data_IF_905920881264
#
_entry.id   IF_905920881264
#
_cell.length_a   1.000
_cell.length_b   1.000
_cell.length_c   1.000
_cell.angle_alpha   90.00
_cell.angle_beta   90.00
_cell.angle_gamma   90.00
#
_symmetry.space_group_name_H-M   'P 1'
#
loop_
_entity.id
_entity.type
_entity.pdbx_description
1 polymer ?
#
# COMPACT_ATOMS: atom_id res chain seq x y z
N UNK A 1 24.60 -13.08 -20.36
CA UNK A 1 25.33 -13.75 -21.24
C UNK A 1 26.45 -15.41 -20.85
N UNK A 2 27.29 -15.10 -20.00
CA UNK A 2 28.42 -15.83 -19.34
C UNK A 2 27.47 -17.47 -19.05
N UNK A 3 26.58 -16.93 -17.87
CA UNK A 3 26.15 -18.15 -16.87
C UNK A 3 26.15 -19.42 -18.09
N UNK A 4 25.16 -19.45 -18.42
CA UNK A 4 24.65 -21.08 -19.60
C UNK A 4 26.05 -21.38 -20.01
N UNK A 5 27.39 -20.97 -20.37
CA UNK A 5 28.59 -21.19 -20.94
C UNK A 5 29.44 -21.73 -19.63
N UNK A 6 28.78 -21.71 -17.91
CA UNK A 6 29.59 -22.35 -16.86
C UNK A 6 28.69 -23.21 -16.13
N UNK A 7 27.65 -23.96 -17.03
CA UNK A 7 26.72 -24.91 -16.47
C UNK A 7 25.46 -24.29 -15.44
N UNK A 8 25.43 -22.99 -15.27
CA UNK A 8 24.55 -22.31 -14.95
C UNK A 8 23.37 -22.20 -15.83
N UNK A 9 22.17 -22.59 -15.72
CA UNK A 9 20.90 -22.07 -16.39
C UNK A 9 19.94 -20.92 -15.37
N UNK A 10 19.09 -20.29 -15.90
CA UNK A 10 18.33 -19.19 -15.57
C UNK A 10 16.65 -19.65 -15.52
N UNK A 11 16.03 -19.80 -14.58
CA UNK A 11 14.78 -20.44 -14.34
C UNK A 11 13.83 -19.08 -13.64
N UNK A 12 12.53 -19.22 -14.07
CA UNK A 12 11.29 -18.96 -13.44
C UNK A 12 11.14 -19.58 -12.17
N UNK A 13 10.42 -19.31 -10.77
CA UNK A 13 10.34 -19.94 -10.00
C UNK A 13 9.06 -20.76 -10.24
N UNK A 14 7.91 -20.01 -11.13
CA UNK A 14 6.76 -20.71 -11.88
C UNK A 14 6.92 -22.48 -12.92
N UNK A 15 8.25 -22.25 -12.98
CA UNK A 15 8.72 -23.50 -14.49
C UNK A 15 9.65 -24.36 -13.21
N UNK A 16 10.29 -24.16 -12.16
CA UNK A 16 10.51 -25.08 -11.22
C UNK A 16 9.38 -25.52 -10.51
N UNK A 17 8.28 -25.23 -10.15
CA UNK A 17 7.58 -25.71 -9.43
C UNK A 17 6.74 -26.43 -10.39
N UNK A 18 6.36 -26.42 -12.15
CA UNK A 18 6.01 -27.28 -12.46
C UNK A 18 7.04 -28.06 -13.11
N UNK A 19 8.28 -28.64 -12.75
CA UNK A 19 9.11 -29.27 -13.24
C UNK A 19 9.08 -30.32 -12.00
N UNK A 20 8.97 -30.04 -10.78
CA UNK A 20 9.05 -30.66 -9.39
C UNK A 20 7.97 -31.61 -8.91
N UNK A 21 7.77 -32.88 -8.74
CA UNK A 21 6.86 -33.56 -8.71
C UNK A 21 6.57 -33.50 -7.40
N UNK A 22 8.00 -33.48 -6.27
CA UNK A 22 7.29 -33.55 -4.74
C UNK A 22 7.71 -31.82 -4.37
N UNK A 23 7.71 -31.19 -3.61
CA UNK A 23 7.37 -30.47 -2.79
C UNK A 23 7.40 -30.55 -1.40
N UNK A 24 8.43 -30.21 -0.56
CA UNK A 24 8.67 -30.10 0.77
C UNK A 24 7.52 -29.51 1.17
N UNK A 25 6.89 -29.62 2.35
CA UNK A 25 5.88 -28.42 3.00
C UNK A 25 6.52 -27.82 4.49
N UNK A 26 6.61 -26.88 4.74
CA UNK A 26 6.86 -26.09 5.82
C UNK A 26 5.70 -25.48 6.33
N UNK A 27 6.57 -25.15 7.41
CA UNK A 27 5.60 -24.56 8.65
C UNK A 27 6.55 -23.41 9.42
N UNK A 28 6.23 -22.41 8.70
CA UNK A 28 7.80 -21.41 9.36
C UNK A 28 7.05 -20.18 10.46
N UNK A 29 7.80 -20.58 11.58
CA UNK A 29 7.77 -19.72 12.63
C UNK A 29 7.53 -18.10 12.13
N UNK A 30 6.39 -17.89 12.78
CA UNK A 30 6.18 -16.20 12.78
C UNK A 30 7.88 -15.48 12.96
N UNK A 31 7.80 -14.29 11.81
CA UNK A 31 9.65 -14.03 11.55
C UNK A 31 9.22 -12.91 11.01
N UNK A 32 10.21 -11.97 10.89
CA UNK A 32 10.33 -10.80 10.11
C UNK A 32 12.11 -10.73 9.62
N UNK A 33 12.05 -9.74 8.53
CA UNK A 33 13.57 -9.11 8.79
C UNK A 33 13.96 -8.16 9.67
N UNK A 34 13.43 -7.62 10.59
CA UNK A 34 13.69 -6.82 11.52
C UNK A 34 14.77 -7.34 12.81
N UNK A 35 15.10 -6.66 13.97
CA UNK A 35 16.06 -6.81 14.85
C UNK A 35 15.56 -8.49 15.63
N UNK A 36 16.21 -9.08 16.17
CA UNK A 36 15.91 -10.65 16.32
C UNK A 36 15.04 -11.43 15.14
N UNK A 37 15.35 -10.93 14.17
CA UNK A 37 13.72 -11.73 13.45
C UNK A 37 12.57 -11.29 14.12
N UNK A 38 12.24 -10.82 14.76
CA UNK A 38 10.73 -10.45 14.62
C UNK A 38 10.57 -8.78 14.39
N UNK A 39 9.29 -7.93 14.49
CA UNK A 39 8.42 -7.06 14.24
C UNK A 39 9.25 -5.49 14.87
N UNK A 40 9.78 -5.59 15.90
CA UNK A 40 10.64 -4.55 16.46
C UNK A 40 10.75 -3.12 15.85
N UNK A 41 11.08 -3.44 14.03
CA UNK A 41 11.51 -1.73 13.57
C UNK A 41 10.15 -1.47 13.36
N UNK A 42 8.78 -2.22 12.51
CA UNK A 42 7.79 -2.07 12.55
C UNK A 42 6.13 -1.91 13.66
N UNK A 43 6.81 -2.54 14.53
CA UNK A 43 6.02 -2.56 16.00
C UNK A 43 6.61 -2.03 17.55
N UNK A 44 6.34 -1.41 17.54
CA UNK A 44 6.85 -0.61 18.57
C UNK A 44 6.55 0.89 19.40
N UNK A 45 6.95 1.61 20.43
CA UNK A 45 6.32 2.65 20.91
C UNK A 45 6.53 3.82 19.76
N UNK A 46 7.80 3.98 18.94
CA UNK A 46 8.11 4.83 18.51
C UNK A 46 7.08 5.35 17.29
N UNK A 47 6.22 4.03 16.82
CA UNK A 47 6.13 3.96 15.66
C UNK A 47 4.38 3.41 16.08
N UNK A 48 3.61 3.04 17.08
CA UNK A 48 2.13 2.25 17.49
C UNK A 48 1.41 3.36 16.94
N UNK A 49 1.40 4.82 17.08
CA UNK A 49 0.11 5.66 16.72
C UNK A 49 0.43 5.49 15.00
N UNK A 50 0.99 5.27 14.13
CA UNK A 50 0.49 5.11 13.16
C UNK A 50 -0.57 3.92 12.24
N UNK A 51 -0.68 2.74 13.38
CA UNK A 51 -0.87 1.61 12.72
C UNK A 51 -2.81 1.91 12.59
N UNK A 52 -3.19 2.24 13.89
CA UNK A 52 -4.58 2.76 13.67
C UNK A 52 -5.37 3.67 12.92
N UNK A 53 -4.16 4.72 12.36
CA UNK A 53 -4.42 5.40 11.41
C UNK A 53 -4.46 4.66 9.94
N UNK A 54 -3.49 4.25 9.30
CA UNK A 54 -3.55 3.31 8.65
C UNK A 54 -4.81 2.13 8.59
N UNK A 55 -4.88 1.63 9.55
CA UNK A 55 -6.78 1.06 9.40
C UNK A 55 -7.84 1.41 9.27
N UNK A 56 -7.53 2.73 9.92
CA UNK A 56 -9.03 3.53 9.80
C UNK A 56 -8.94 3.99 8.04
N UNK A 57 -7.73 4.52 7.94
CA UNK A 57 -8.02 5.20 6.42
C UNK A 57 -8.32 3.54 5.50
N UNK A 58 -7.09 3.10 5.19
CA UNK A 58 -7.44 1.12 4.37
C UNK A 58 -8.74 0.90 4.61
N UNK A 59 -9.94 0.96 5.84
CA UNK A 59 -11.01 0.53 6.09
C UNK A 59 -12.42 1.44 5.28
N UNK A 60 -11.81 2.80 5.48
CA UNK A 60 -12.03 3.89 4.70
C UNK A 60 -12.21 3.72 3.19
N UNK A 61 -11.07 3.58 2.26
CA UNK A 61 -10.67 3.41 1.26
C UNK A 61 -11.30 2.13 0.70
N UNK A 62 -11.64 0.88 1.26
CA UNK A 62 -12.36 -0.89 0.99
C UNK A 62 -13.99 0.11 1.04
N UNK A 63 -14.35 0.33 2.12
CA UNK A 63 -15.36 0.59 1.82
C UNK A 63 -16.32 1.82 1.27
N UNK A 64 -15.30 2.80 0.69
CA UNK A 64 -15.39 3.89 -0.51
C UNK A 64 -15.50 2.94 -1.98
N UNK A 65 -14.43 1.70 -2.25
CA UNK A 65 -14.18 1.73 -3.26
C UNK A 65 -15.93 0.38 -3.64
N UNK A 66 -16.21 -0.06 -2.43
CA UNK A 66 -17.15 -1.18 -2.53
C UNK A 66 -18.20 -0.26 -2.67
N UNK A 67 -18.56 1.04 -2.81
CA UNK A 67 -20.10 1.47 -3.31
C UNK A 67 -20.00 2.01 -4.65
N UNK A 68 -18.72 1.92 -5.77
CA UNK A 68 -18.79 2.20 -6.51
C UNK A 68 -18.18 3.79 -6.73
N UNK A 69 -18.38 4.39 -8.05
CA UNK A 69 -17.69 5.30 -8.55
C UNK A 69 -19.07 6.24 -8.90
N UNK A 70 -19.25 7.21 -8.20
CA UNK A 70 -20.47 8.13 -9.36
C UNK A 70 -19.83 9.25 -10.58
N UNK A 71 -18.58 9.42 -10.82
CA UNK A 71 -18.58 10.47 -11.36
C UNK A 71 -17.25 10.47 -11.80
N UNK A 72 -16.71 10.90 -13.22
CA UNK A 72 -15.04 10.69 -13.65
C UNK A 72 -14.13 11.41 -12.58
N UNK A 73 -14.60 12.57 -12.17
CA UNK A 73 -13.95 13.45 -11.30
C UNK A 73 -13.55 12.55 -9.94
N UNK A 74 -14.76 12.22 -9.40
CA UNK A 74 -14.51 10.98 -8.14
C UNK A 74 -13.73 9.91 -8.47
N UNK A 75 -13.65 9.37 -9.94
CA UNK A 75 -12.62 8.77 -9.89
C UNK A 75 -10.97 9.47 -9.67
N UNK A 76 -10.79 10.34 -10.62
CA UNK A 76 -9.61 11.15 -10.49
C UNK A 76 -9.08 11.09 -8.88
N UNK A 77 -10.10 11.83 -8.15
CA UNK A 77 -9.78 12.39 -6.39
C UNK A 77 -9.45 10.78 -6.13
N UNK A 78 -10.30 9.77 -6.31
CA UNK A 78 -10.09 7.94 -5.21
C UNK A 78 -8.94 7.46 -6.18
N UNK A 79 -8.56 8.03 -7.15
CA UNK A 79 -7.00 7.31 -7.65
C UNK A 79 -5.79 8.05 -6.92
N UNK A 80 -6.15 9.03 -6.50
CA UNK A 80 -5.34 10.27 -5.84
C UNK A 80 -5.38 9.30 -4.07
N UNK A 81 -6.49 9.16 -3.82
CA UNK A 81 -6.56 8.66 -2.55
C UNK A 81 -5.78 7.39 -2.61
N UNK A 82 -5.99 6.67 -3.00
CA UNK A 82 -5.27 5.36 -3.30
C UNK A 82 -4.08 5.40 -3.21
N UNK A 83 -3.44 6.55 -4.19
CA UNK A 83 -1.97 7.16 -3.73
C UNK A 83 -1.62 7.51 -2.72
N UNK A 84 -2.21 8.55 -2.23
CA UNK A 84 -1.61 8.62 -0.95
C UNK A 84 -1.58 8.28 0.33
N UNK A 85 -2.73 6.99 0.17
CA UNK A 85 -2.98 5.68 1.11
C UNK A 85 -1.17 4.70 1.10
N UNK A 86 -1.44 4.59 0.02
CA UNK A 86 -0.05 3.42 -0.53
C UNK A 86 1.46 4.78 -0.08
N UNK A 87 1.60 5.52 -0.09
CA UNK A 87 2.47 6.09 -0.17
C UNK A 87 2.60 6.58 1.99
N UNK A 88 1.75 6.87 2.31
CA UNK A 88 1.73 7.15 4.22
C UNK A 88 1.73 5.55 4.63
N UNK A 89 1.67 4.31 4.09
CA UNK A 89 1.67 2.72 4.58
C UNK A 89 3.32 2.40 3.53
N UNK A 90 4.11 3.25 3.51
CA UNK A 90 5.37 3.07 2.76
C UNK A 90 6.41 2.54 4.47
N UNK A 91 6.69 1.34 4.73
CA UNK A 91 7.49 0.95 5.56
C UNK A 91 8.52 1.34 6.36
N UNK A 92 8.96 2.03 5.21
CA UNK A 92 10.61 3.36 5.77
C UNK A 92 9.94 4.11 6.28
N UNK A 93 8.79 4.77 7.20
CA UNK A 93 8.08 5.32 8.25
C UNK A 93 8.40 5.29 8.88
N UNK A 94 7.62 3.56 9.73
CA UNK A 94 7.85 2.78 10.81
C UNK A 94 9.47 2.71 11.19
N UNK A 95 10.39 2.32 10.01
CA UNK A 95 12.12 1.85 10.13
C UNK A 95 12.55 3.25 10.58
N UNK A 96 12.38 4.64 10.02
CA UNK A 96 12.97 6.05 10.15
C UNK A 96 12.72 5.75 11.78
N UNK A 97 11.63 5.87 11.90
CA UNK A 97 10.77 6.34 13.61
C UNK A 97 11.55 5.46 14.47
N UNK A 98 11.92 3.99 14.60
CA UNK A 98 12.58 3.42 15.04
C UNK A 98 13.98 3.42 15.00
N UNK A 99 14.17 3.60 13.92
CA UNK A 99 16.21 3.81 13.85
C UNK A 99 16.38 5.21 14.69
N UNK A 100 15.68 6.29 14.79
CA UNK A 100 15.53 7.65 14.81
C UNK A 100 16.66 8.34 14.43
N UNK A 101 16.76 8.16 12.61
CA UNK A 101 17.76 9.44 12.15
C UNK A 101 17.09 10.49 11.49
N UNK A 102 15.51 10.09 10.98
CA UNK A 102 14.96 11.96 10.23
C UNK A 102 13.83 11.19 11.05
N UNK A 103 13.64 11.19 11.78
CA UNK A 103 11.96 10.95 12.58
C UNK A 103 11.05 12.06 12.30
N UNK A 104 11.36 13.59 12.45
CA UNK A 104 10.21 14.62 11.60
C UNK A 104 10.09 14.39 10.49
N UNK A 105 11.24 14.09 9.46
CA UNK A 105 10.34 14.02 8.03
C UNK A 105 9.57 12.53 7.99
N UNK A 106 9.89 11.71 8.75
CA UNK A 106 8.87 10.77 8.37
C UNK A 106 7.52 10.61 8.95
N UNK A 107 7.30 11.69 10.42
CA UNK A 107 6.35 12.02 10.82
C UNK A 107 5.31 12.76 9.93
N UNK A 108 6.32 14.32 9.33
CA UNK A 108 5.57 15.23 8.61
C UNK A 108 4.67 13.94 7.21
N UNK A 109 5.82 12.88 6.63
CA UNK A 109 5.24 12.69 5.46
C UNK A 109 3.84 11.86 5.20
N UNK A 110 4.28 10.71 6.92
CA UNK A 110 2.58 10.17 7.01
C UNK A 110 1.47 10.95 7.09
N UNK A 111 1.91 12.25 8.12
CA UNK A 111 0.94 13.38 8.25
C UNK A 111 0.11 13.71 7.18
N UNK A 112 1.30 13.72 6.35
CA UNK A 112 0.54 15.36 4.51
C UNK A 112 -0.14 14.12 4.22
N UNK A 113 0.56 12.82 3.89
CA UNK A 113 -0.37 11.80 2.99
C UNK A 113 -1.28 11.50 3.33
N UNK A 114 -1.92 11.06 5.09
CA UNK A 114 -3.02 10.79 5.44
C UNK A 114 -3.81 12.03 5.74
N UNK A 115 -3.13 13.07 5.77
CA UNK A 115 -4.43 14.54 5.29
C UNK A 115 -4.83 14.51 4.13
N UNK A 116 -3.88 14.58 3.23
CA UNK A 116 -4.67 14.60 1.93
C UNK A 116 -5.21 13.51 1.70
N UNK A 117 -5.20 12.31 1.73
CA UNK A 117 -5.88 11.12 1.56
C UNK A 117 -7.17 11.67 2.60
N UNK A 118 -7.56 11.90 3.49
CA UNK A 118 -8.56 12.57 4.15
C UNK A 118 -9.62 13.31 3.39
N UNK A 119 -8.59 14.79 3.14
CA UNK A 119 -9.61 15.73 1.93
C UNK A 119 -10.24 15.35 0.79
N UNK A 120 -9.26 14.28 0.34
CA UNK A 120 -9.91 13.88 -0.90
C UNK A 120 -11.42 12.77 -0.78
N UNK A 121 -11.11 12.01 0.21
CA UNK A 121 -12.46 11.29 0.51
C UNK A 121 -13.53 11.72 1.16
N UNK A 122 -13.51 13.25 1.82
CA UNK A 122 -14.10 13.79 2.32
C UNK A 122 -15.02 14.90 0.71
N UNK A 123 -13.86 15.27 0.02
CA UNK A 123 -14.42 15.62 -1.23
C UNK A 123 -15.25 15.08 -2.14
N UNK A 124 -14.68 13.07 -1.96
CA UNK A 124 -15.51 12.46 -3.15
C UNK A 124 -16.99 11.89 -2.12
N UNK A 125 -17.03 12.49 -0.84
CA UNK A 125 -18.38 12.02 0.11
C UNK A 125 -19.32 13.54 -0.59
N UNK A 126 -18.98 14.72 -0.78
CA UNK A 126 -19.42 16.03 -0.36
C UNK A 126 -19.37 16.98 0.48
N UNK A 127 -18.47 16.55 1.60
CA UNK A 127 -18.38 17.33 2.83
C UNK A 127 -17.82 18.68 2.85
N UNK A 128 -16.46 18.82 1.73
CA UNK A 128 -15.36 19.25 1.60
C UNK A 128 -15.20 19.74 -0.08
N UNK A 129 -14.95 21.04 -0.28
CA UNK A 129 -14.58 21.58 -1.48
C UNK A 129 -12.93 21.70 -1.19
N UNK A 130 -12.71 21.32 -2.45
CA UNK A 130 -11.26 21.26 -2.76
C UNK A 130 -10.61 22.60 -3.51
N UNK A 131 -9.74 23.34 -3.29
CA UNK A 131 -9.49 24.72 -3.52
C UNK A 131 -9.24 24.28 -5.20
N UNK A 132 -9.41 25.25 -6.22
CA UNK A 132 -9.10 25.18 -7.78
C UNK A 132 -7.61 25.21 -7.59
N UNK A 133 -7.03 24.32 -8.21
CA UNK A 133 -5.44 23.77 -8.86
C UNK A 133 -5.00 22.37 -7.97
N UNK A 134 -5.62 22.29 -6.64
CA UNK A 134 -5.07 21.70 -5.34
C UNK A 134 -4.92 20.17 -5.83
N UNK A 135 -5.58 19.77 -6.89
CA UNK A 135 -5.72 18.21 -7.33
C UNK A 135 -4.30 18.15 -8.02
N UNK A 136 -3.91 18.68 -9.01
CA UNK A 136 -2.97 19.01 -10.15
C UNK A 136 -1.62 19.02 -9.06
N UNK A 137 -1.95 20.09 -8.11
CA UNK A 137 -0.05 19.92 -7.67
C UNK A 137 -0.26 18.75 -6.53
N UNK A 138 -1.07 18.55 -6.10
CA UNK A 138 -0.54 16.87 -5.49
C UNK A 138 -0.31 15.84 -6.51
N UNK A 139 -1.41 15.66 -7.73
CA UNK A 139 -0.78 15.00 -8.30
C UNK A 139 0.93 15.31 -8.96
N UNK A 140 0.85 16.49 -9.16
CA UNK A 140 2.40 16.58 -9.53
C UNK A 140 3.89 16.37 -8.23
N UNK A 141 3.52 16.51 -7.31
CA UNK A 141 4.18 16.11 -5.97
C UNK A 141 4.15 14.66 -6.14
N UNK A 142 3.23 13.69 -5.51
CA UNK A 142 2.90 12.64 -5.84
C UNK A 142 2.65 11.81 -7.35
N UNK A 143 3.55 11.38 -8.15
CA UNK A 143 3.26 10.55 -9.15
C UNK A 143 3.55 9.55 -9.01
N UNK A 144 4.14 8.34 -8.13
CA UNK A 144 3.82 7.23 -7.86
C UNK A 144 2.67 6.11 -8.56
N UNK A 145 2.80 5.40 -8.50
CA UNK A 145 1.92 4.11 -8.99
C UNK A 145 1.07 4.70 -10.28
N UNK A 146 1.42 5.02 -11.40
CA UNK A 146 0.29 6.05 -12.60
C UNK A 146 -0.84 5.24 -12.84
N UNK A 147 -0.38 3.61 -12.94
CA UNK A 147 -1.47 2.75 -13.43
C UNK A 147 -2.09 2.18 -12.19
N UNK A 148 -2.11 2.71 -11.05
CA UNK A 148 -3.26 2.66 -9.73
C UNK A 148 -4.71 2.47 -10.08
N UNK A 149 -5.44 1.47 -9.87
CA UNK A 149 -6.62 0.93 -10.05
C UNK A 149 -7.39 0.72 -8.44
N UNK A 150 -8.54 2.24 -8.70
CA UNK A 150 -8.85 2.05 -6.81
C UNK A 150 -9.73 1.17 -6.77
N UNK A 151 -10.42 0.63 -7.31
CA UNK A 151 -11.47 -0.57 -7.51
C UNK A 151 -10.59 -1.82 -7.38
N UNK A 152 -9.49 -2.25 -7.14
CA UNK A 152 -9.00 -3.19 -6.72
C UNK A 152 -8.83 -3.07 -5.48
N UNK A 153 -9.27 -2.54 -4.34
CA UNK A 153 -9.41 -1.91 -2.74
C UNK A 153 -11.04 -2.89 -2.53
N UNK A 154 -12.00 -2.82 -3.62
CA UNK A 154 -13.19 -3.55 -3.35
C UNK A 154 -13.29 -5.16 -2.92
N UNK A 155 -13.82 -5.20 -1.81
CA UNK A 155 -14.30 -6.33 -1.91
C UNK A 155 -14.32 -7.34 -2.73
N UNK A 156 -13.46 -8.59 -2.86
CA UNK A 156 -13.90 -9.65 -4.27
C UNK A 156 -14.91 -10.31 -4.02
N UNK A 157 -16.20 -10.04 -4.79
CA UNK A 157 -17.13 -10.80 -5.05
C UNK A 157 -16.84 -12.56 -4.76
N UNK A 158 -17.58 -13.22 -3.66
CA UNK A 158 -17.13 -14.81 -3.83
C UNK A 158 -17.86 -15.06 -4.80
N UNK A 159 -17.43 -15.09 -6.11
CA UNK A 159 -18.23 -15.82 -7.20
C UNK A 159 -19.09 -17.23 -7.06
N UNK A 160 -20.13 -17.19 -6.95
CA UNK A 160 -21.52 -18.56 -6.74
C UNK A 160 -20.78 -19.34 -7.74
N UNK A 161 -19.98 -19.60 -7.17
CA UNK A 161 -19.62 -21.47 -7.69
C UNK A 161 -20.91 -21.98 -7.63
N UNK A 162 -21.56 -21.90 -8.62
CA UNK A 162 -23.07 -22.26 -8.92
C UNK A 162 -22.24 -24.48 -9.11
N UNK A 163 -22.71 -25.08 -7.95
CA UNK A 163 -22.70 -26.40 -7.68
C UNK A 163 -23.01 -27.62 -9.13
#
# INVERSE_FOLDING_TARGET
QQAPQEGVSFTRLRDVLNSVGHLQLCDPCPSSWGKGGYHDYWLNDSNAWIIPEWEKASAAMVQRCSRGVGSEQAMQWLQQAARELLLAQSSDWSFILRAGTTTELARERVQRHLGRFWQLMQAIDGTTELPEGWLEEVQLDDRLFPLIQPLDWAPVQPSVLSA
#
